data_IF_910481702755
#
_entry.id   IF_910481702755
#
_cell.length_a   1.000
_cell.length_b   1.000
_cell.length_c   1.000
_cell.angle_alpha   90.00
_cell.angle_beta   90.00
_cell.angle_gamma   90.00
#
_symmetry.space_group_name_H-M   'P 1'
#
loop_
_entity.id
_entity.type
_entity.pdbx_description
1 polymer ?
#
# COMPACT_ATOMS: atom_id res chain seq x y z
N UNK A 1 -18.86 -7.19 10.09
CA UNK A 1 -18.66 -8.42 9.87
C UNK A 1 -18.42 -9.11 11.21
N UNK A 2 -18.27 -9.80 11.88
CA UNK A 2 -17.56 -10.59 13.30
C UNK A 2 -16.35 -11.12 12.96
N UNK A 3 -15.38 -10.88 13.90
CA UNK A 3 -14.32 -11.63 13.26
C UNK A 3 -14.13 -13.30 13.80
N UNK A 4 -13.14 -13.71 13.45
CA UNK A 4 -13.47 -15.19 13.51
C UNK A 4 -11.74 -15.91 13.30
N UNK A 5 -11.77 -17.01 14.06
CA UNK A 5 -10.02 -18.16 13.92
C UNK A 5 -10.30 -18.58 12.72
N UNK A 6 -8.95 -18.36 11.93
CA UNK A 6 -8.91 -19.22 11.38
C UNK A 6 -8.68 -20.55 11.68
N UNK A 7 -7.80 -21.44 12.76
CA UNK A 7 -7.73 -22.74 13.12
C UNK A 7 -8.24 -22.40 14.49
N UNK A 8 -8.94 -22.76 14.80
CA UNK A 8 -9.86 -23.24 16.31
C UNK A 8 -8.82 -24.16 17.29
N UNK A 9 -8.37 -25.28 16.46
CA UNK A 9 -7.55 -26.25 17.55
C UNK A 9 -6.62 -25.74 18.18
N UNK A 10 -6.05 -25.00 17.39
CA UNK A 10 -4.10 -24.19 17.54
C UNK A 10 -4.97 -23.16 18.27
N UNK A 11 -5.48 -22.85 18.57
CA UNK A 11 -6.18 -21.55 19.31
C UNK A 11 -6.46 -21.79 20.44
N UNK A 12 -7.02 -23.14 20.78
CA UNK A 12 -7.56 -23.71 21.65
C UNK A 12 -6.21 -24.41 22.86
N UNK A 13 -5.55 -24.59 21.90
CA UNK A 13 -3.45 -25.20 22.34
C UNK A 13 -2.97 -23.76 22.72
N UNK A 14 -3.30 -22.99 22.08
CA UNK A 14 -2.56 -21.31 22.67
C UNK A 14 -3.32 -20.79 23.82
N UNK A 15 -4.59 -21.09 23.93
CA UNK A 15 -5.16 -20.63 25.07
C UNK A 15 -4.48 -21.48 26.52
N UNK A 16 -4.45 -22.76 26.18
CA UNK A 16 -4.34 -23.68 27.48
C UNK A 16 -2.93 -23.14 28.05
N UNK A 17 -2.25 -22.51 27.22
CA UNK A 17 -0.75 -22.16 27.97
C UNK A 17 -0.91 -20.69 28.40
N UNK A 18 -1.43 -19.75 27.58
CA UNK A 18 -2.25 -18.42 27.86
C UNK A 18 -2.54 -18.42 29.31
N UNK A 19 -3.14 -19.52 29.70
CA UNK A 19 -3.71 -19.16 31.05
C UNK A 19 -2.72 -19.34 32.33
N UNK A 20 -2.17 -20.03 32.19
CA UNK A 20 -0.79 -20.67 32.74
C UNK A 20 -0.11 -19.31 33.02
N UNK A 21 -0.09 -18.40 32.03
CA UNK A 21 0.95 -17.13 31.92
C UNK A 21 0.44 -15.61 32.70
N UNK A 22 -0.95 -15.60 33.11
CA UNK A 22 -2.09 -14.68 33.31
C UNK A 22 -2.02 -14.95 35.37
N UNK A 23 -2.41 -14.58 36.10
CA UNK A 23 -2.71 -14.19 37.45
C UNK A 23 -3.25 -13.16 37.99
N UNK A 24 -4.55 -13.14 38.15
CA UNK A 24 -5.34 -11.97 38.77
C UNK A 24 -4.67 -11.78 39.96
N UNK A 25 -3.71 -10.38 40.50
CA UNK A 25 -3.71 -9.69 41.45
C UNK A 25 -5.11 -9.60 42.66
N UNK A 26 -4.82 -9.14 43.86
CA UNK A 26 -5.38 -9.13 44.94
C UNK A 26 -5.65 -7.45 44.43
N UNK A 27 -5.46 -6.61 43.71
CA UNK A 27 -6.25 -5.29 43.18
C UNK A 27 -6.89 -5.25 42.23
N UNK A 28 -7.22 -6.67 41.70
CA UNK A 28 -8.32 -6.83 40.47
C UNK A 28 -6.99 -6.51 38.77
N UNK A 29 -5.84 -6.29 38.99
CA UNK A 29 -5.30 -6.43 38.02
C UNK A 29 -4.39 -7.86 37.36
N UNK A 30 -4.09 -7.72 36.52
CA UNK A 30 -3.99 -9.04 35.58
C UNK A 30 -2.20 -9.14 35.76
N UNK A 31 -1.66 -10.02 36.45
CA UNK A 31 -0.01 -9.93 35.85
C UNK A 31 -0.01 -11.50 34.80
N UNK A 32 1.20 -10.72 34.36
CA UNK A 32 1.54 -11.52 32.99
C UNK A 32 2.63 -12.03 33.21
N UNK A 33 3.40 -13.49 32.72
CA UNK A 33 4.62 -13.82 33.10
C UNK A 33 5.52 -13.52 31.59
N UNK A 34 6.83 -13.32 31.61
CA UNK A 34 7.54 -13.80 30.11
C UNK A 34 7.26 -13.93 29.30
N UNK A 35 7.49 -13.68 28.56
CA UNK A 35 6.87 -14.10 27.16
C UNK A 35 5.44 -14.28 26.86
N UNK A 36 4.46 -13.80 27.62
CA UNK A 36 2.96 -13.59 27.33
C UNK A 36 2.51 -13.18 25.77
N UNK A 37 3.22 -11.43 25.88
CA UNK A 37 3.10 -10.46 24.71
C UNK A 37 3.09 -11.81 23.28
N UNK A 38 4.30 -12.62 23.77
CA UNK A 38 4.52 -13.73 21.92
C UNK A 38 3.41 -14.26 21.79
N UNK A 39 2.91 -15.27 22.81
CA UNK A 39 2.33 -16.16 22.53
C UNK A 39 0.44 -15.15 22.17
N UNK A 40 0.31 -13.89 22.61
CA UNK A 40 -0.77 -12.81 22.28
C UNK A 40 -0.39 -12.79 20.69
N UNK A 41 0.76 -12.42 20.38
CA UNK A 41 1.30 -12.43 18.71
C UNK A 41 1.14 -13.45 18.04
N UNK A 42 0.94 -14.69 18.38
CA UNK A 42 1.16 -15.46 17.91
C UNK A 42 -0.22 -16.10 17.88
N UNK A 43 -1.22 -15.46 18.45
CA UNK A 43 -2.47 -16.13 18.80
C UNK A 43 -3.40 -14.92 18.04
N UNK A 44 -2.89 -13.70 17.76
CA UNK A 44 -3.04 -12.39 16.64
C UNK A 44 -3.21 -13.11 14.99
N UNK A 45 -2.06 -13.81 14.86
CA UNK A 45 -1.98 -14.41 13.44
C UNK A 45 -3.00 -15.47 13.00
N UNK A 46 -3.81 -15.81 14.18
CA UNK A 46 -5.35 -16.75 13.59
C UNK A 46 -6.32 -15.66 13.69
N UNK A 47 -6.16 -14.80 13.97
CA UNK A 47 -7.36 -14.01 13.60
C UNK A 47 -7.74 -13.49 11.99
N UNK A 48 -9.06 -13.38 12.05
CA UNK A 48 -9.31 -13.15 10.49
C UNK A 48 -10.44 -12.15 10.66
N UNK A 49 -10.39 -10.91 10.41
CA UNK A 49 -11.11 -9.73 10.51
C UNK A 49 -11.08 -8.99 9.52
N UNK A 50 -12.07 -8.26 9.32
CA UNK A 50 -12.33 -7.23 7.96
C UNK A 50 -12.30 -5.18 8.88
N UNK A 51 -11.81 -5.06 10.11
CA UNK A 51 -11.40 -3.89 10.85
C UNK A 51 -11.30 -2.86 9.95
N UNK A 52 -11.62 -1.64 10.07
CA UNK A 52 -10.58 -0.58 9.58
C UNK A 52 -9.87 0.82 10.66
N UNK A 53 -9.15 -0.34 10.90
CA UNK A 53 -8.36 -0.11 12.39
C UNK A 53 -6.73 -0.43 11.67
N UNK A 54 -5.93 0.45 12.47
CA UNK A 54 -4.51 0.25 12.35
C UNK A 54 -4.03 -0.60 12.80
N UNK A 55 -2.90 -1.82 11.99
CA UNK A 55 -2.45 -2.87 12.64
C UNK A 55 -2.00 -2.68 14.37
N UNK A 56 -1.35 -1.97 14.42
CA UNK A 56 -1.06 -2.07 15.97
C UNK A 56 -1.56 -1.75 16.59
N UNK A 57 -3.06 -0.77 16.47
CA UNK A 57 -4.13 -0.32 17.56
C UNK A 57 -4.98 -1.59 17.68
N UNK A 58 -5.33 -2.31 16.31
CA UNK A 58 -5.87 -3.83 16.48
C UNK A 58 -5.00 -4.54 17.21
N UNK A 59 -3.51 -4.68 17.39
CA UNK A 59 -3.16 -5.72 17.92
C UNK A 59 -3.17 -5.35 19.78
N UNK A 60 -3.20 -3.84 19.84
CA UNK A 60 -3.17 -3.25 21.11
C UNK A 60 -4.95 -3.47 22.03
N UNK A 61 -5.91 -3.52 20.69
CA UNK A 61 -7.09 -3.66 20.96
C UNK A 61 -7.49 -4.91 21.19
N UNK A 62 -6.86 -5.61 20.68
CA UNK A 62 -6.78 -7.48 20.85
C UNK A 62 -5.93 -7.85 21.92
N UNK A 63 -5.01 -7.67 22.18
CA UNK A 63 -4.25 -7.85 23.83
C UNK A 63 -5.12 -7.38 24.79
N UNK A 64 -5.61 -6.08 24.76
CA UNK A 64 -6.73 -5.45 26.13
C UNK A 64 -7.87 -6.40 25.73
N UNK A 65 -7.93 -6.93 24.90
CA UNK A 65 -9.58 -8.06 24.77
C UNK A 65 -9.05 -9.20 25.51
N UNK A 66 -8.02 -9.77 25.20
CA UNK A 66 -7.32 -10.91 26.01
C UNK A 66 -7.51 -10.82 27.50
N UNK A 67 -7.05 -9.58 27.63
CA UNK A 67 -6.83 -9.48 29.01
C UNK A 67 -8.28 -9.20 29.98
N UNK A 68 -9.04 -8.58 29.09
CA UNK A 68 -10.64 -8.50 29.02
C UNK A 68 -11.10 -9.55 29.54
N UNK A 69 -11.20 -10.28 28.62
CA UNK A 69 -11.77 -12.15 28.37
C UNK A 69 -11.63 -12.72 29.98
N UNK A 70 -9.73 -12.89 30.46
CA UNK A 70 -9.30 -13.43 30.70
C UNK A 70 -9.83 -13.11 32.84
N UNK A 71 -10.29 -11.77 32.72
CA UNK A 71 -10.34 -11.22 33.72
C UNK A 71 -12.48 -11.48 33.81
N UNK A 72 -12.82 -11.88 33.12
CA UNK A 72 -14.11 -11.94 33.28
C UNK A 72 -14.83 -13.31 33.08
N UNK A 73 -14.06 -14.43 32.67
CA UNK A 73 -14.14 -16.07 32.28
C UNK A 73 -13.02 -16.52 32.74
N UNK A 74 -11.72 -16.42 33.13
CA UNK A 74 -10.61 -16.88 33.05
C UNK A 74 -10.12 -17.60 31.85
N UNK A 75 -10.99 -16.96 30.44
CA UNK A 75 -10.70 -17.33 29.12
C UNK A 75 -11.07 -18.94 28.84
N UNK A 76 -12.27 -19.41 29.20
CA UNK A 76 -13.27 -20.35 29.36
C UNK A 76 -13.41 -20.76 28.13
N UNK A 77 -14.33 -19.47 27.38
CA UNK A 77 -15.03 -19.19 25.77
C UNK A 77 -13.76 -18.80 24.90
N UNK A 78 -12.70 -19.05 23.73
CA UNK A 78 -12.60 -18.50 22.98
C UNK A 78 -12.95 -17.64 22.02
N UNK A 79 -14.97 -17.82 22.24
CA UNK A 79 -15.17 -16.46 21.45
C UNK A 79 -15.30 -15.28 22.02
N UNK A 80 -15.45 -15.40 23.61
CA UNK A 80 -15.53 -14.57 24.75
C UNK A 80 -14.42 -13.13 23.69
N UNK A 81 -13.37 -13.90 23.70
CA UNK A 81 -11.80 -12.89 23.01
C UNK A 81 -12.31 -11.99 21.51
N UNK A 82 -12.80 -12.79 20.86
CA UNK A 82 -12.91 -12.02 19.59
C UNK A 82 -14.57 -11.30 19.95
N UNK A 83 -15.71 -11.79 20.68
CA UNK A 83 -16.35 -10.96 20.97
C UNK A 83 -15.83 -9.06 21.60
N UNK A 84 -15.27 -9.66 22.98
CA UNK A 84 -14.46 -8.06 23.45
C UNK A 84 -13.91 -7.57 22.56
N UNK A 85 -13.61 -8.23 21.33
CA UNK A 85 -12.65 -7.25 20.41
C UNK A 85 -13.32 -6.60 19.60
N UNK A 86 -14.29 -7.01 18.96
CA UNK A 86 -15.31 -6.74 18.25
C UNK A 86 -16.37 -5.39 18.60
N UNK A 87 -16.50 -5.47 20.13
CA UNK A 87 -17.09 -4.83 21.02
C UNK A 87 -16.04 -3.23 21.05
N UNK A 88 -14.91 -3.58 21.71
CA UNK A 88 -13.59 -2.79 21.39
C UNK A 88 -13.40 -2.01 20.46
N UNK A 89 -13.82 -2.31 19.09
CA UNK A 89 -13.39 -1.79 17.91
C UNK A 89 -14.67 -1.22 17.39
N UNK A 90 -15.57 -1.60 17.37
CA UNK A 90 -17.14 -0.92 17.24
C UNK A 90 -16.99 0.09 18.12
N UNK A 91 -16.48 0.33 19.35
CA UNK A 91 -16.83 1.42 20.33
C UNK A 91 -15.85 2.77 19.82
N UNK A 92 -14.51 2.30 19.80
CA UNK A 92 -13.64 3.41 18.75
C UNK A 92 -14.25 4.09 17.62
N UNK A 93 -14.64 2.88 16.31
CA UNK A 93 -15.18 3.21 15.41
C UNK A 93 -16.48 4.26 15.51
N UNK A 94 -17.02 3.95 16.47
CA UNK A 94 -18.31 5.45 17.07
C UNK A 94 -17.54 6.69 17.27
N UNK A 95 -16.43 6.70 17.62
CA UNK A 95 -15.58 7.74 18.12
C UNK A 95 -14.52 8.74 17.37
N UNK A 96 -15.24 8.65 15.94
CA UNK A 96 -14.10 9.34 15.02
C UNK A 96 -13.88 10.40 15.37
N UNK A 97 -12.66 11.21 15.48
CA UNK A 97 -11.96 12.38 15.63
C UNK A 97 -11.45 12.72 14.00
N UNK A 98 -11.86 13.83 13.55
CA UNK A 98 -11.04 14.88 12.70
C UNK A 98 -9.39 15.34 13.46
N UNK A 99 -9.04 14.62 11.91
CA UNK A 99 -7.37 15.29 11.46
C UNK A 99 -7.01 15.83 10.59
N UNK A 100 -5.93 16.64 11.01
CA UNK A 100 -5.37 17.05 9.62
C UNK A 100 -4.09 16.92 9.63
N UNK A 101 -3.38 16.77 8.28
CA UNK A 101 -1.47 16.00 8.28
C UNK A 101 -1.11 17.06 7.74
N UNK A 102 -0.22 17.72 7.90
CA UNK A 102 0.54 18.15 6.84
C UNK A 102 1.50 17.59 6.58
N UNK A 103 1.87 17.03 4.97
CA UNK A 103 3.21 16.24 4.29
C UNK A 103 3.18 17.54 3.37
N UNK A 104 4.48 17.33 3.05
CA UNK A 104 5.27 17.65 1.86
C UNK A 104 5.55 16.62 0.82
N UNK A 105 5.80 17.27 -0.17
CA UNK A 105 5.58 16.57 -1.45
C UNK A 105 7.20 17.31 -2.50
N UNK A 106 8.20 15.97 -2.87
CA UNK A 106 9.56 16.83 -3.72
C UNK A 106 8.56 17.01 -5.36
N UNK A 107 8.08 18.10 -5.38
CA UNK A 107 7.43 18.56 -6.55
C UNK A 107 7.18 19.60 -7.07
N UNK A 108 8.02 19.99 -7.66
CA UNK A 108 8.35 21.46 -8.54
C UNK A 108 6.70 21.93 -9.75
N UNK A 109 5.97 22.60 -8.97
CA UNK A 109 4.74 22.64 -9.61
C UNK A 109 3.83 23.76 -9.64
N UNK A 110 2.41 24.50 -10.23
CA UNK A 110 1.62 25.11 -9.69
C UNK A 110 0.63 24.03 -9.13
N UNK A 111 0.14 25.14 -8.34
CA UNK A 111 -0.31 24.17 -7.31
C UNK A 111 -1.78 23.44 -7.90
N UNK A 112 -1.59 22.12 -7.20
CA UNK A 112 -2.63 21.54 -8.10
C UNK A 112 -4.12 21.29 -7.29
N UNK A 113 -5.13 20.75 -8.19
CA UNK A 113 -6.49 21.14 -7.65
C UNK A 113 -6.58 20.17 -6.17
N UNK A 114 -7.50 20.49 -5.26
CA UNK A 114 -7.91 19.81 -3.96
C UNK A 114 -8.66 18.61 -4.53
N UNK A 115 -8.66 17.64 -4.29
CA UNK A 115 -9.54 16.15 -4.34
C UNK A 115 -9.78 15.21 -3.45
N UNK A 116 -10.79 14.58 -3.27
CA UNK A 116 -11.17 13.21 -2.38
C UNK A 116 -10.73 12.31 -2.66
N UNK A 117 -9.78 11.76 -2.10
CA UNK A 117 -9.77 10.01 -2.47
C UNK A 117 -9.60 9.44 -1.53
N UNK A 118 -10.27 8.30 -1.00
CA UNK A 118 -10.53 6.83 -0.16
C UNK A 118 -11.10 8.13 1.55
N UNK A 119 -12.06 8.56 0.83
CA UNK A 119 -12.73 9.84 2.13
C UNK A 119 -12.18 10.50 2.63
N UNK A 120 -10.30 10.92 2.57
CA UNK A 120 -9.80 12.11 2.64
C UNK A 120 -9.99 12.92 2.16
N UNK A 121 -10.05 14.16 2.39
CA UNK A 121 -9.44 15.64 1.74
C UNK A 121 -8.11 15.76 1.26
N UNK A 122 -7.72 16.22 0.52
CA UNK A 122 -6.23 16.37 0.15
C UNK A 122 -6.38 17.51 -0.48
N UNK A 123 -5.59 18.58 0.03
CA UNK A 123 -5.62 20.04 -0.27
C UNK A 123 -3.94 20.47 -0.19
N UNK A 124 -3.46 21.26 -1.92
CA UNK A 124 -2.10 21.30 -1.87
C UNK A 124 -1.89 22.90 -2.16
N UNK A 125 -1.04 23.29 -1.73
CA UNK A 125 -0.31 24.80 -1.68
C UNK A 125 1.06 24.60 -1.68
N UNK A 126 1.78 25.44 -2.40
CA UNK A 126 3.13 26.11 -2.79
C UNK A 126 4.14 26.12 -1.67
N UNK A 127 3.16 26.69 -0.30
CA UNK A 127 3.93 27.46 0.81
C UNK A 127 2.98 26.90 1.98
N UNK A 128 3.51 26.10 3.12
CA UNK A 128 2.60 25.84 4.23
C UNK A 128 1.61 26.52 4.77
N UNK A 129 0.38 26.28 4.72
CA UNK A 129 -0.68 27.21 5.63
C UNK A 129 -0.47 28.06 6.27
N UNK A 130 -0.50 29.28 6.52
CA UNK A 130 -0.26 30.18 7.66
C UNK A 130 -1.00 29.27 8.53
N UNK A 131 -1.69 29.15 9.14
CA UNK A 131 -2.22 28.72 10.12
C UNK A 131 -1.63 27.57 10.68
N UNK A 132 -1.51 26.47 9.91
CA UNK A 132 -0.33 25.64 10.31
C UNK A 132 0.84 25.78 10.69
N UNK A 133 1.92 26.55 9.83
CA UNK A 133 3.00 27.01 10.03
C UNK A 133 2.99 27.84 11.21
N UNK A 134 2.00 28.69 11.79
CA UNK A 134 2.04 29.11 12.59
C UNK A 134 2.14 28.56 13.81
N UNK A 135 1.28 27.57 14.09
CA UNK A 135 0.99 26.32 15.20
C UNK A 135 2.26 25.74 15.31
N UNK A 136 3.62 25.59 14.46
CA UNK A 136 4.50 25.03 14.31
C UNK A 136 5.82 26.34 14.91
N UNK A 137 5.44 27.41 14.71
CA UNK A 137 6.34 28.34 15.28
C UNK A 137 6.20 28.71 16.47
N UNK A 138 5.44 27.98 17.06
CA UNK A 138 5.44 27.86 19.05
C UNK A 138 6.65 27.54 19.33
N UNK A 139 7.21 26.84 18.80
CA UNK A 139 8.69 25.71 19.07
C UNK A 139 9.78 26.03 17.89
N UNK A 140 10.84 26.91 18.50
CA UNK A 140 11.57 27.64 17.75
C UNK A 140 12.29 26.63 16.75
N UNK A 141 12.37 25.25 17.63
CA UNK A 141 13.36 24.01 16.47
C UNK A 141 12.92 23.86 15.57
N UNK A 142 11.40 24.22 15.18
CA UNK A 142 9.79 23.21 14.29
C UNK A 142 10.47 23.94 12.79
N UNK A 143 10.71 25.16 12.69
CA UNK A 143 10.35 26.00 11.61
C UNK A 143 11.95 25.69 10.67
N UNK A 144 13.13 24.29 11.19
CA UNK A 144 14.14 24.19 10.39
C UNK A 144 13.35 22.64 9.93
N UNK A 145 12.10 22.51 10.25
CA UNK A 145 11.59 20.76 9.68
C UNK A 145 10.46 21.37 8.58
N UNK A 146 10.50 22.19 8.37
CA UNK A 146 9.80 23.10 7.00
C UNK A 146 11.02 22.62 5.59
N UNK A 147 11.08 21.81 4.67
CA UNK A 147 12.02 21.54 3.52
C UNK A 147 12.23 23.06 2.49
N UNK A 148 13.57 22.87 2.83
CA UNK A 148 14.42 24.16 1.68
C UNK A 148 14.19 23.36 0.71
N UNK A 149 13.16 24.66 -0.41
CA UNK A 149 13.35 24.31 -1.91
C UNK A 149 12.25 24.06 -2.38
N UNK A 150 12.40 23.14 -3.81
CA UNK A 150 10.60 23.27 -4.66
C UNK A 150 9.49 22.02 -3.99
N UNK A 151 9.52 22.42 -3.30
CA UNK A 151 8.33 21.13 -2.50
C UNK A 151 6.94 21.61 -2.67
N UNK A 152 6.08 21.00 -2.57
CA UNK A 152 4.66 21.14 -2.54
C UNK A 152 4.00 20.29 -1.41
N UNK A 153 2.79 21.62 -0.44
CA UNK A 153 2.55 21.52 0.65
C UNK A 153 1.34 20.49 0.49
N UNK A 154 0.91 19.15 1.31
CA UNK A 154 -0.65 18.77 1.01
C UNK A 154 -0.96 19.00 2.64
N UNK A 155 -2.39 19.27 2.76
CA UNK A 155 -3.00 19.09 4.02
C UNK A 155 -4.24 18.12 3.58
N UNK A 156 -3.81 16.90 4.31
CA UNK A 156 -4.85 15.43 4.10
C UNK A 156 -5.73 15.82 5.53
N UNK A 157 -7.02 15.94 4.95
CA UNK A 157 -8.10 16.03 6.23
C UNK A 157 -8.91 14.73 6.22
N UNK A 158 -8.37 14.10 7.30
CA UNK A 158 -9.50 12.78 7.64
C UNK A 158 -10.34 12.61 8.51
N UNK A 159 -11.02 11.77 9.13
CA UNK A 159 -11.90 11.22 9.89
C UNK A 159 -11.23 10.11 10.53
N UNK A 160 -11.11 9.56 11.50
CA UNK A 160 -10.35 8.39 12.17
C UNK A 160 -10.77 8.30 13.68
N UNK A 161 -10.78 6.90 14.12
CA UNK A 161 -11.13 6.64 15.59
C UNK A 161 -9.76 7.08 16.21
N UNK A 162 -8.40 6.68 15.99
CA UNK A 162 -7.22 7.69 16.69
C UNK A 162 -6.38 7.84 15.61
N UNK A 163 -4.60 8.60 16.12
CA UNK A 163 -3.80 9.12 15.34
C UNK A 163 -3.10 8.22 14.09
N UNK A 164 -2.91 7.21 14.77
CA UNK A 164 -1.96 6.09 13.64
C UNK A 164 -2.90 5.88 12.62
N UNK A 165 -4.19 5.55 12.62
CA UNK A 165 -5.60 5.34 11.10
C UNK A 165 -5.63 6.48 10.87
N UNK A 166 -5.59 7.42 11.55
CA UNK A 166 -5.57 8.83 10.76
C UNK A 166 -4.47 8.64 9.49
N UNK A 167 -3.36 8.45 10.04
CA UNK A 167 -1.69 8.91 9.42
C UNK A 167 -2.23 7.92 8.28
N UNK A 168 -2.27 6.16 8.64
CA UNK A 168 -2.35 5.31 7.96
C UNK A 168 -3.39 5.50 6.72
N UNK A 169 -4.42 6.37 6.86
CA UNK A 169 -5.95 6.52 6.22
C UNK A 169 -5.37 7.99 5.06
N UNK A 170 -4.48 8.57 5.65
CA UNK A 170 -3.66 9.74 4.84
C UNK A 170 -2.56 9.95 3.98
N UNK A 171 -1.70 8.67 4.32
CA UNK A 171 -0.71 8.07 3.46
C UNK A 171 -1.23 7.12 2.48
N UNK A 172 -2.44 6.31 2.65
CA UNK A 172 -3.06 5.65 1.54
C UNK A 172 -3.94 6.74 0.41
N UNK A 173 -4.27 7.34 0.96
CA UNK A 173 -4.73 8.49 0.44
C UNK A 173 -3.46 9.24 -0.98
N UNK A 174 -2.86 9.76 -0.36
CA UNK A 174 -1.57 10.65 -1.10
C UNK A 174 -0.90 10.10 -1.57
N UNK A 175 -0.56 8.22 -1.47
CA UNK A 175 0.52 7.60 -1.91
C UNK A 175 -0.58 7.09 -3.36
N UNK A 176 -2.08 6.94 -2.83
CA UNK A 176 -2.97 6.62 -4.71
C UNK A 176 -2.52 8.07 -5.52
N UNK A 177 -2.45 8.92 -5.22
CA UNK A 177 -2.45 10.06 -6.09
C UNK A 177 -1.01 10.76 -6.23
N UNK A 178 0.04 9.78 -5.46
CA UNK A 178 1.87 10.04 -5.85
C UNK A 178 1.76 8.99 -6.34
N UNK A 179 1.16 8.09 -6.78
CA UNK A 179 1.32 6.47 -7.58
C UNK A 179 0.81 7.25 -8.67
N UNK A 180 -0.52 7.55 -9.01
CA UNK A 180 -0.83 7.94 -10.22
C UNK A 180 -0.36 9.58 -10.91
N UNK A 181 0.72 10.10 -10.35
CA UNK A 181 1.71 11.18 -10.63
C UNK A 181 2.76 10.52 -11.32
N UNK A 182 3.37 9.70 -10.40
CA UNK A 182 4.19 8.97 -11.07
C UNK A 182 4.48 8.39 -12.62
N UNK A 183 3.21 7.55 -13.04
CA UNK A 183 3.06 7.03 -14.04
C UNK A 183 2.37 8.61 -15.06
N UNK A 184 2.01 9.88 -14.65
CA UNK A 184 1.80 10.13 -15.65
C UNK A 184 2.97 11.25 -15.95
N UNK A 185 4.02 11.23 -15.41
CA UNK A 185 5.34 11.66 -15.71
C UNK A 185 6.44 10.50 -17.26
N UNK A 186 6.44 11.51 -18.34
CA UNK A 186 7.12 10.79 -19.26
C UNK A 186 8.48 9.94 -18.81
N UNK A 187 8.82 8.78 -18.91
CA UNK A 187 9.95 7.91 -18.44
C UNK A 187 10.32 7.70 -20.03
N UNK A 188 11.51 8.69 -20.01
CA UNK A 188 12.20 7.81 -21.27
C UNK A 188 13.73 7.96 -20.45
N UNK A 189 14.60 6.94 -21.25
CA UNK A 189 15.71 6.80 -21.40
C UNK A 189 17.03 7.91 -21.07
N UNK A 190 17.60 8.65 -20.12
CA UNK A 190 18.37 9.84 -20.80
C UNK A 190 19.78 8.99 -21.15
N UNK A 191 20.18 9.69 -22.13
CA UNK A 191 21.83 8.77 -22.57
C UNK A 191 22.68 10.24 -22.09
N UNK A 192 22.19 11.00 -21.80
CA UNK A 192 23.30 11.88 -20.74
C UNK A 192 23.46 12.00 -19.65
N UNK A 193 22.34 11.13 -18.95
CA UNK A 193 22.97 11.06 -17.04
C UNK A 193 24.04 10.44 -17.06
N UNK A 194 24.68 11.32 -15.56
CA UNK A 194 25.99 11.20 -15.31
C UNK A 194 25.94 9.44 -14.56
N UNK A 195 25.36 9.00 -14.03
CA UNK A 195 24.98 7.63 -13.50
C UNK A 195 23.82 7.15 -14.01
N UNK A 196 24.07 5.85 -13.61
CA UNK A 196 23.15 4.57 -14.59
C UNK A 196 21.94 4.86 -14.24
N UNK A 197 21.44 5.33 -12.69
CA UNK A 197 20.35 5.67 -12.24
C UNK A 197 19.78 6.71 -13.10
N UNK A 198 20.55 7.53 -13.10
CA UNK A 198 20.13 9.05 -14.14
C UNK A 198 19.62 8.62 -15.66
N UNK A 199 20.50 7.67 -15.94
CA UNK A 199 19.87 7.03 -17.26
C UNK A 199 18.40 6.10 -17.31
N UNK A 200 18.38 5.41 -15.95
CA UNK A 200 17.04 4.35 -16.06
C UNK A 200 16.05 5.05 -14.99
N UNK A 201 15.82 6.03 -15.20
CA UNK A 201 15.56 6.40 -13.95
C UNK A 201 14.03 5.75 -13.40
N UNK A 202 14.35 4.70 -12.23
CA UNK A 202 13.15 4.18 -11.69
C UNK A 202 12.59 4.50 -10.22
N UNK A 203 13.64 5.54 -9.74
CA UNK A 203 13.13 5.92 -8.20
C UNK A 203 11.54 7.12 -8.87
N UNK A 204 11.17 7.26 -7.48
CA UNK A 204 9.47 8.16 -7.41
C UNK A 204 10.04 9.58 -7.63
N UNK A 205 9.40 10.34 -8.40
CA UNK A 205 9.32 11.39 -9.05
C UNK A 205 8.98 12.42 -7.57
N UNK A 206 7.51 12.10 -7.02
CA UNK A 206 6.82 12.98 -6.04
C UNK A 206 6.79 12.16 -4.66
N UNK A 207 8.26 12.25 -4.14
CA UNK A 207 8.35 11.58 -2.48
C UNK A 207 7.97 12.53 -1.65
N UNK A 208 7.41 11.63 -0.48
CA UNK A 208 7.21 12.29 0.70
C UNK A 208 8.52 13.47 1.48
N UNK A 209 8.17 14.20 1.42
CA UNK A 209 9.38 15.11 2.52
C UNK A 209 9.69 14.46 3.72
N UNK A 210 10.27 14.78 4.52
CA UNK A 210 11.03 14.06 6.05
C UNK A 210 9.98 14.37 6.98
N UNK A 211 9.16 14.95 6.86
CA UNK A 211 8.38 15.09 8.18
C UNK A 211 6.80 15.44 7.72
N UNK A 212 5.80 14.77 8.38
CA UNK A 212 4.70 14.65 8.90
C UNK A 212 4.25 15.30 9.99
N UNK A 213 3.14 16.50 9.74
CA UNK A 213 2.67 16.91 10.75
C UNK A 213 1.53 16.74 11.27
N UNK A 214 0.66 16.19 12.65
CA UNK A 214 -0.85 15.94 12.79
C UNK A 214 -1.30 16.95 13.65
N UNK A 215 -2.66 17.41 13.00
CA UNK A 215 -3.15 18.27 13.99
C UNK A 215 -4.28 17.85 14.63
N UNK A 216 -5.41 18.22 15.15
CA UNK A 216 -6.43 18.59 15.60
C UNK A 216 -7.42 18.97 14.53
N UNK A 217 -8.91 18.72 14.70
CA UNK A 217 -9.86 19.33 13.47
C UNK A 217 -9.93 21.15 13.71
N UNK A 218 -8.91 21.88 15.15
CA UNK A 218 -8.90 22.92 15.06
C UNK A 218 -7.41 23.30 14.69
N UNK A 219 -6.81 22.84 14.27
CA UNK A 219 -5.03 23.34 13.52
C UNK A 219 -4.59 23.29 14.77
N UNK A 220 -4.51 22.97 15.85
CA UNK A 220 -3.68 22.56 16.89
C UNK A 220 -2.92 21.86 16.67
N UNK A 221 -1.51 21.26 17.10
CA UNK A 221 -0.77 20.79 16.74
C UNK A 221 -1.06 19.53 17.93
N UNK A 222 -1.16 18.09 18.02
CA UNK A 222 -1.06 17.04 18.69
C UNK A 222 0.13 16.88 19.18
N UNK A 223 0.11 16.87 20.60
CA UNK A 223 1.26 15.97 21.39
C UNK A 223 2.07 15.15 20.77
N UNK A 224 3.13 15.06 20.46
CA UNK A 224 4.30 14.12 19.60
C UNK A 224 3.78 13.94 18.16
N UNK A 225 2.91 15.00 17.58
CA UNK A 225 2.24 15.42 16.39
C UNK A 225 3.36 15.34 15.57
N UNK A 226 4.46 15.67 15.44
CA UNK A 226 5.38 15.76 14.39
C UNK A 226 5.97 13.99 14.31
N UNK A 227 6.55 13.57 13.02
CA UNK A 227 6.33 12.68 12.73
C UNK A 227 8.02 12.28 11.42
N UNK A 228 8.74 11.98 11.59
CA UNK A 228 10.01 12.35 11.10
C UNK A 228 9.88 10.80 10.07
N UNK A 229 9.93 10.71 9.41
CA UNK A 229 10.62 9.81 7.58
C UNK A 229 11.92 9.30 7.96
N UNK A 230 12.02 8.25 8.50
CA UNK A 230 13.09 7.45 8.72
C UNK A 230 14.28 7.22 6.85
N UNK A 231 15.27 7.37 6.59
CA UNK A 231 16.12 6.86 5.53
C UNK A 231 15.64 8.32 4.15
N UNK A 232 15.13 9.51 4.79
CA UNK A 232 14.43 10.40 4.02
C UNK A 232 15.87 11.32 3.28
N UNK A 233 15.69 11.18 2.07
CA UNK A 233 16.70 11.80 0.88
C UNK A 233 16.05 12.60 -0.01
N UNK A 234 16.79 13.55 0.01
CA UNK A 234 16.41 14.58 -0.91
C UNK A 234 16.40 14.77 -2.27
N UNK A 235 16.17 14.84 -3.23
CA UNK A 235 16.44 14.39 -5.01
C UNK A 235 16.52 15.97 -5.19
N UNK A 236 17.15 15.90 -6.56
CA UNK A 236 15.70 17.37 -7.53
C UNK A 236 14.51 17.09 -7.93
N UNK A 237 13.71 18.07 -7.44
CA UNK A 237 12.46 18.42 -7.77
C UNK A 237 12.09 17.86 -9.16
N UNK A 238 11.22 17.02 -9.43
CA UNK A 238 10.33 16.97 -10.48
C UNK A 238 9.57 18.29 -11.12
N UNK A 239 9.68 18.50 -12.61
CA UNK A 239 9.28 19.90 -12.91
C UNK A 239 7.51 18.81 -13.54
N UNK A 240 6.83 19.83 -13.19
CA UNK A 240 5.40 19.76 -14.22
C UNK A 240 5.24 21.06 -15.01
N UNK A 241 5.45 20.85 -16.28
CA UNK A 241 5.45 21.77 -17.24
C UNK A 241 3.84 22.51 -17.60
N UNK A 242 2.80 21.78 -17.62
CA UNK A 242 0.64 21.88 -17.83
C UNK A 242 0.66 21.49 -16.49
N UNK A 243 0.17 22.05 -15.35
CA UNK A 243 -0.53 22.02 -14.37
C UNK A 243 -2.17 21.43 -14.72
N UNK A 244 -2.83 21.64 -15.69
CA UNK A 244 -4.00 21.38 -16.17
C UNK A 244 -4.47 20.64 -16.42
N UNK A 245 -3.12 20.01 -17.81
CA UNK A 245 -3.05 18.49 -18.48
C UNK A 245 -3.23 17.83 -17.11
N UNK A 246 -1.90 17.84 -16.33
CA UNK A 246 -1.98 17.11 -15.25
C UNK A 246 -2.72 16.67 -14.19
N UNK A 247 -3.77 18.08 -13.85
CA UNK A 247 -4.72 18.04 -12.94
C UNK A 247 -5.82 17.12 -13.90
N UNK A 248 -6.08 17.16 -15.29
CA UNK A 248 -7.53 16.29 -15.80
C UNK A 248 -7.19 15.04 -15.78
N UNK A 249 -5.67 14.60 -16.15
CA UNK A 249 -5.63 12.92 -16.66
C UNK A 249 -5.65 12.61 -15.07
N UNK A 250 -5.02 13.48 -13.91
CA UNK A 250 -5.17 13.10 -12.68
C UNK A 250 -6.93 12.60 -12.11
N UNK A 251 -7.18 13.16 -12.53
CA UNK A 251 -9.08 13.59 -12.09
C UNK A 251 -9.93 12.16 -13.15
N UNK A 252 -8.96 11.73 -14.47
CA UNK A 252 -9.30 10.86 -15.19
C UNK A 252 -8.82 9.45 -14.60
N UNK A 253 -7.85 8.95 -14.23
CA UNK A 253 -7.00 7.92 -13.17
C UNK A 253 -8.39 7.70 -12.24
N UNK A 254 -8.37 8.65 -11.40
CA UNK A 254 -9.18 8.80 -9.93
C UNK A 254 -10.77 8.20 -10.05
N UNK A 255 -11.33 8.53 -11.02
CA UNK A 255 -12.71 8.64 -11.68
C UNK A 255 -12.62 7.46 -12.29
N UNK A 256 -11.38 6.03 -12.68
CA UNK A 256 -11.70 5.29 -13.72
C UNK A 256 -11.53 4.26 -11.94
N UNK A 257 -10.51 4.62 -11.21
CA UNK A 257 -10.27 3.69 -10.02
C UNK A 257 -11.90 3.90 -9.05
N UNK A 258 -12.47 4.89 -9.14
CA UNK A 258 -13.22 5.37 -8.00
C UNK A 258 -14.51 4.47 -8.38
N UNK A 259 -14.89 4.29 -9.72
CA UNK A 259 -15.32 3.61 -10.64
C UNK A 259 -15.42 1.80 -10.58
N UNK A 260 -13.95 1.46 -10.25
CA UNK A 260 -13.54 -0.38 -10.83
C UNK A 260 -14.33 -1.05 -9.72
N UNK A 261 -14.48 -2.39 -10.01
CA UNK A 261 -15.49 -2.91 -8.92
C UNK A 261 -14.38 -3.60 -8.19
N UNK A 262 -13.06 -3.68 -8.60
CA UNK A 262 -12.09 -4.01 -8.42
C UNK A 262 -11.26 -2.85 -7.40
N UNK A 263 -11.77 -1.37 -6.92
CA UNK A 263 -10.86 -0.46 -6.65
C UNK A 263 -9.90 -1.00 -5.23
N UNK A 264 -10.05 -1.52 -4.33
CA UNK A 264 -9.41 -1.80 -3.16
C UNK A 264 -7.78 -2.31 -3.56
N UNK A 265 -8.40 -3.44 -4.89
CA UNK A 265 -7.01 -4.12 -5.25
C UNK A 265 -6.08 -3.01 -5.75
N UNK A 266 -6.93 -2.48 -6.94
CA UNK A 266 -5.97 -1.53 -7.32
C UNK A 266 -5.16 -0.64 -6.22
N UNK A 267 -5.81 0.39 -5.24
CA UNK A 267 -5.36 0.78 -4.72
C UNK A 267 -4.25 0.67 -3.79
N UNK A 268 -4.33 -0.83 -2.99
CA UNK A 268 -3.25 -1.69 -2.42
C UNK A 268 -2.11 -1.73 -3.78
N UNK A 269 -2.09 -2.39 -5.15
CA UNK A 269 -1.05 -2.38 -6.07
C UNK A 269 -0.41 -1.11 -6.04
N UNK A 270 -1.36 0.55 -5.96
CA UNK A 270 -0.97 1.32 -6.24
C UNK A 270 0.31 1.94 -5.16
N UNK A 271 0.01 1.59 -3.98
CA UNK A 271 0.41 1.46 -2.75
C UNK A 271 1.75 0.99 -2.48
N UNK A 272 1.95 -0.15 -3.08
CA UNK A 272 3.12 -1.18 -2.90
C UNK A 272 4.29 -0.53 -4.23
N UNK A 273 3.54 -0.05 -5.22
CA UNK A 273 3.94 0.68 -6.68
C UNK A 273 4.95 1.40 -5.86
N UNK A 274 4.11 2.69 -5.52
CA UNK A 274 4.79 3.33 -5.07
C UNK A 274 5.76 4.14 -4.02
N UNK A 275 5.72 2.61 -2.86
CA UNK A 275 6.29 2.20 -2.09
C UNK A 275 7.39 1.56 -2.65
N UNK A 276 7.68 0.95 -3.15
CA UNK A 276 8.66 0.27 -4.24
C UNK A 276 9.52 1.68 -4.96
N UNK A 277 8.74 1.98 -5.74
CA UNK A 277 9.80 3.04 -6.43
C UNK A 277 10.23 4.84 -5.11
N UNK A 278 9.87 4.51 -3.99
CA UNK A 278 10.39 5.56 -2.93
C UNK A 278 11.62 4.70 -2.57
N UNK A 279 11.94 3.28 -2.47
CA UNK A 279 13.55 2.86 -1.85
C UNK A 279 14.57 3.47 -2.68
N UNK A 280 15.23 4.19 -1.56
CA UNK A 280 16.38 4.66 -2.33
C UNK A 280 17.72 3.15 -2.42
N UNK A 281 17.94 1.92 -1.81
CA UNK A 281 18.50 0.73 -1.75
C UNK A 281 17.55 0.23 -3.33
N UNK A 282 18.76 -0.28 -4.15
CA UNK A 282 18.11 -0.50 -5.53
C UNK A 282 18.30 -1.96 -5.65
N UNK A 283 18.70 -2.63 -4.82
CA UNK A 283 18.41 -4.18 -4.30
C UNK A 283 16.94 -4.63 -3.70
N UNK A 284 16.61 -3.44 -2.58
CA UNK A 284 15.73 -3.32 -2.29
C UNK A 284 14.32 -3.17 -2.76
N UNK A 285 14.65 -2.13 -3.74
CA UNK A 285 13.98 -0.87 -4.59
C UNK A 285 12.99 -2.70 -5.87
N UNK A 286 14.33 -3.14 -6.20
CA UNK A 286 14.34 -4.28 -7.44
C UNK A 286 13.32 -5.14 -6.71
N UNK A 287 13.49 -5.93 -5.65
CA UNK A 287 12.56 -6.96 -4.55
C UNK A 287 11.36 -6.42 -4.60
N UNK A 288 11.42 -5.13 -4.39
CA UNK A 288 9.89 -4.81 -4.05
C UNK A 288 9.11 -4.37 -5.17
N UNK A 289 9.82 -4.32 -6.33
CA UNK A 289 8.80 -3.92 -7.33
C UNK A 289 8.39 -5.41 -8.00
N UNK A 290 9.67 -6.47 -7.68
CA UNK A 290 9.34 -7.50 -8.03
C UNK A 290 7.93 -8.39 -7.65
N UNK A 291 7.89 -8.04 -6.16
CA UNK A 291 6.90 -8.50 -5.27
C UNK A 291 5.58 -7.96 -5.76
N UNK A 292 5.35 -6.82 -6.19
CA UNK A 292 4.39 -5.64 -6.54
C UNK A 292 3.74 -6.28 -8.14
N UNK A 293 4.57 -6.64 -8.86
CA UNK A 293 4.33 -7.81 -9.98
C UNK A 293 3.61 -8.78 -9.77
N UNK A 294 4.03 -9.67 -8.41
CA UNK A 294 3.66 -10.55 -8.25
C UNK A 294 2.29 -10.32 -7.68
N UNK A 295 1.93 -9.42 -6.81
CA UNK A 295 0.61 -9.16 -6.66
C UNK A 295 -0.21 -8.62 -7.54
N UNK A 296 0.37 -7.54 -8.28
CA UNK A 296 -0.82 -7.12 -9.57
C UNK A 296 -1.41 -8.45 -10.38
N UNK A 297 -0.34 -9.72 -10.88
CA UNK A 297 -0.88 -10.49 -11.56
C UNK A 297 -1.38 -11.81 -10.82
N UNK A 298 -1.31 -11.94 -9.24
CA UNK A 298 -1.32 -12.99 -8.82
C UNK A 298 -0.80 -14.02 -8.98
N UNK A 299 0.36 -13.95 -9.03
CA UNK A 299 1.46 -15.15 -9.85
C UNK A 299 2.56 -14.88 -8.95
N UNK A 300 2.86 -16.63 -8.43
CA UNK A 300 4.53 -16.60 -7.71
C UNK A 300 5.26 -16.90 -9.21
N UNK A 301 6.38 -16.37 -8.57
CA UNK A 301 7.58 -16.40 -10.02
C UNK A 301 8.07 -17.91 -10.64
N UNK A 302 7.19 -17.88 -11.30
CA UNK A 302 6.44 -19.02 -11.95
C UNK A 302 6.61 -18.77 -13.61
N UNK A 303 6.18 -19.65 -14.09
CA UNK A 303 6.11 -19.28 -16.01
C UNK A 303 4.62 -18.88 -16.33
N UNK A 304 3.92 -18.56 -15.37
CA UNK A 304 2.83 -18.04 -15.34
C UNK A 304 2.96 -16.51 -15.38
N UNK A 305 3.76 -16.23 -14.65
CA UNK A 305 4.15 -14.60 -14.18
C UNK A 305 4.72 -13.84 -15.60
N UNK A 306 5.71 -14.43 -16.30
CA UNK A 306 5.87 -13.76 -17.01
C UNK A 306 5.29 -13.76 -18.58
N UNK A 307 3.99 -15.36 -18.77
CA UNK A 307 3.11 -14.95 -19.61
C UNK A 307 2.50 -14.21 -19.44
N UNK A 308 1.77 -13.81 -18.31
CA UNK A 308 0.77 -12.67 -17.56
C UNK A 308 1.33 -11.60 -18.07
N UNK A 309 2.36 -11.14 -17.79
CA UNK A 309 3.16 -9.94 -17.58
C UNK A 309 3.39 -9.63 -19.13
N UNK A 310 4.14 -10.84 -20.69
CA UNK A 310 4.07 -10.39 -21.44
C UNK A 310 2.77 -10.34 -22.47
N UNK A 311 1.20 -10.55 -21.71
CA UNK A 311 -0.15 -10.30 -22.55
C UNK A 311 0.17 -9.03 -23.59
N UNK A 312 0.34 -7.82 -23.16
CA UNK A 312 -0.01 -6.66 -23.44
C UNK A 312 0.93 -6.18 -24.52
N UNK A 313 2.58 -7.25 -25.06
CA UNK A 313 3.52 -6.71 -25.43
C UNK A 313 3.04 -7.18 -27.32
N UNK A 314 3.56 -6.69 -27.95
CA UNK A 314 3.44 -6.63 -29.31
C UNK A 314 4.64 -8.23 -29.88
N UNK A 315 5.89 -8.16 -29.15
CA UNK A 315 6.73 -8.79 -29.55
C UNK A 315 6.89 -9.53 -27.99
N UNK A 316 6.37 -10.24 -27.84
CA UNK A 316 6.15 -11.45 -26.64
C UNK A 316 7.46 -12.26 -26.28
N UNK A 317 8.33 -12.50 -27.86
CA UNK A 317 9.17 -13.53 -27.36
C UNK A 317 10.36 -12.63 -26.82
N UNK A 318 10.51 -11.53 -27.26
CA UNK A 318 12.04 -10.43 -26.42
C UNK A 318 11.26 -10.33 -25.19
N UNK A 319 10.22 -9.66 -25.06
CA UNK A 319 9.89 -9.73 -23.45
C UNK A 319 9.37 -10.44 -22.70
N UNK A 320 9.59 -11.95 -23.22
CA UNK A 320 9.69 -13.17 -22.35
C UNK A 320 10.73 -13.59 -21.80
N UNK A 321 12.00 -12.91 -22.94
CA UNK A 321 13.16 -13.16 -22.76
C UNK A 321 13.75 -12.44 -21.32
N UNK A 322 13.48 -10.59 -21.50
CA UNK A 322 13.91 -10.01 -20.82
C UNK A 322 13.07 -10.29 -19.00
N UNK A 323 11.78 -10.52 -19.16
CA UNK A 323 11.37 -11.51 -18.16
C UNK A 323 11.59 -12.52 -17.01
N UNK A 324 12.11 -13.56 -17.85
CA UNK A 324 12.76 -14.61 -17.72
C UNK A 324 14.00 -13.93 -17.01
N UNK A 325 14.98 -12.98 -17.63
CA UNK A 325 16.26 -12.48 -17.00
C UNK A 325 15.82 -12.28 -15.67
N UNK A 326 15.25 -10.91 -15.81
CA UNK A 326 14.58 -10.08 -14.40
C UNK A 326 14.44 -11.31 -13.45
N UNK A 327 13.48 -12.57 -13.38
CA UNK A 327 12.76 -12.96 -12.35
C UNK A 327 14.33 -14.52 -12.06
N UNK A 328 15.12 -14.25 -13.44
CA UNK A 328 16.57 -15.52 -12.51
C UNK A 328 17.31 -14.21 -11.61
N UNK A 329 17.32 -12.90 -11.89
CA UNK A 329 18.43 -11.90 -11.05
C UNK A 329 17.60 -11.78 -9.72
N UNK A 330 16.36 -11.64 -9.82
CA UNK A 330 15.44 -11.72 -8.56
C UNK A 330 15.23 -13.19 -7.65
N UNK A 331 15.62 -14.29 -8.34
CA UNK A 331 16.07 -15.57 -7.58
C UNK A 331 17.15 -15.77 -6.88
N UNK A 332 18.44 -15.02 -7.70
CA UNK A 332 19.87 -15.20 -7.48
C UNK A 332 20.06 -13.99 -6.32
N UNK A 333 19.29 -12.87 -6.28
CA UNK A 333 19.58 -12.02 -5.30
C UNK A 333 18.71 -12.22 -4.19
N UNK A 334 17.59 -13.05 -4.20
CA UNK A 334 17.12 -13.72 -3.16
C UNK A 334 17.55 -14.49 -2.24
N UNK A 335 18.51 -15.63 -2.69
CA UNK A 335 18.79 -16.70 -2.59
C UNK A 335 20.30 -16.80 -1.91
N UNK A 336 21.42 -15.88 -2.72
CA UNK A 336 22.15 -16.06 -3.05
C UNK A 336 22.87 -14.43 -2.13
N UNK A 337 21.82 -13.59 -2.23
CA UNK A 337 22.20 -12.34 -1.90
C UNK A 337 23.15 -11.49 -2.73
N UNK A 338 23.37 -11.75 -4.64
CA UNK A 338 24.34 -10.81 -5.05
C UNK A 338 23.30 -10.17 -5.67
N UNK A 339 23.51 -9.01 -6.29
CA UNK A 339 23.22 -7.53 -6.43
C UNK A 339 23.52 -7.75 -8.37
N UNK A 340 22.33 -8.27 -9.11
CA UNK A 340 22.51 -8.16 -10.27
C UNK A 340 23.24 -7.23 -11.03
N UNK A 341 24.06 -7.57 -12.25
CA UNK A 341 24.91 -6.50 -13.16
C UNK A 341 23.09 -5.77 -13.28
N UNK A 342 23.61 -4.22 -14.23
CA UNK A 342 22.71 -3.45 -14.16
C UNK A 342 21.54 -3.69 -13.82
N UNK A 343 21.00 -2.93 -12.40
CA UNK A 343 19.68 -3.57 -11.44
C UNK A 343 19.44 -2.64 -12.08
N UNK A 344 19.72 -0.86 -12.07
CA UNK A 344 19.01 -0.07 -12.08
C UNK A 344 18.26 0.26 -13.86
N UNK A 345 18.65 -0.76 -14.79
CA UNK A 345 17.90 -0.95 -15.89
C UNK A 345 16.71 -2.33 -15.26
N UNK A 346 17.05 -2.73 -14.80
CA UNK A 346 16.12 -4.46 -14.19
C UNK A 346 14.95 -3.11 -13.56
N UNK A 347 15.32 -2.86 -12.31
CA UNK A 347 14.33 -1.64 -11.79
C UNK A 347 13.28 -0.75 -12.60
N UNK A 348 14.11 0.13 -13.93
CA UNK A 348 13.46 0.39 -14.74
C UNK A 348 12.47 -0.30 -15.62
N UNK A 349 12.84 -1.62 -16.10
CA UNK A 349 11.99 -2.13 -17.02
C UNK A 349 11.03 -2.94 -15.90
N UNK A 350 11.17 -3.33 -14.93
CA UNK A 350 9.73 -3.73 -13.87
C UNK A 350 9.12 -2.40 -13.58
N UNK A 351 9.35 -1.43 -13.50
CA UNK A 351 8.40 -0.30 -13.76
C UNK A 351 7.58 -0.14 -14.60
N UNK A 352 8.31 -0.08 -15.81
CA UNK A 352 7.57 -0.04 -16.89
C UNK A 352 6.46 -1.03 -17.11
N UNK A 353 6.73 -2.76 -16.83
CA UNK A 353 5.48 -3.73 -17.05
C UNK A 353 4.66 -3.00 -16.12
N UNK A 354 4.38 -2.60 -14.56
CA UNK A 354 3.66 -2.53 -13.71
C UNK A 354 2.47 -1.45 -13.61
N UNK A 355 3.12 -0.80 -14.40
CA UNK A 355 2.90 0.78 -15.05
C UNK A 355 1.72 0.34 -16.09
N UNK A 356 2.07 -0.41 -17.18
CA UNK A 356 1.29 -1.15 -18.03
C UNK A 356 0.08 -1.71 -18.18
N UNK A 357 0.68 -2.69 -16.91
CA UNK A 357 -0.58 -3.26 -16.35
C UNK A 357 -1.57 -2.49 -15.94
N UNK A 358 -0.68 -1.41 -14.43
CA UNK A 358 -1.88 -0.50 -13.93
C UNK A 358 -2.76 -0.03 -14.69
N UNK A 359 -2.25 0.40 -16.13
CA UNK A 359 -3.24 0.96 -16.66
C UNK A 359 -4.32 -0.22 -17.61
N UNK A 360 -3.71 -1.18 -17.74
CA UNK A 360 -4.96 -1.66 -18.45
C UNK A 360 -6.03 -2.34 -17.34
N UNK A 361 -5.40 -2.79 -15.62
CA UNK A 361 -6.48 -2.49 -14.80
C UNK A 361 -7.31 -1.56 -14.29
N UNK A 362 -6.76 0.02 -14.37
CA UNK A 362 -7.37 1.07 -14.04
C UNK A 362 -8.46 1.53 -15.52
N UNK A 363 -8.15 1.26 -16.50
CA UNK A 363 -8.60 1.46 -17.68
C UNK A 363 -9.70 0.43 -17.72
N UNK A 364 -9.75 -0.70 -17.48
CA UNK A 364 -10.46 -1.75 -17.77
C UNK A 364 -11.75 -2.00 -18.97
N UNK A 365 -9.96 -2.10 -20.21
CA UNK A 365 -10.51 -1.79 -21.55
C UNK A 365 -11.83 -3.30 -21.55
N UNK A 366 -11.73 -3.97 -21.33
CA UNK A 366 -13.15 -5.52 -21.19
C UNK A 366 -13.86 -5.27 -19.94
N UNK A 367 -14.10 -4.09 -19.81
CA UNK A 367 -15.54 -4.70 -18.80
C UNK A 367 -15.33 -5.12 -17.69
N UNK A 368 -14.67 -5.83 -16.95
CA UNK A 368 -14.19 -6.81 -16.23
C UNK A 368 -14.92 -6.76 -15.02
N UNK A 369 -15.90 -7.61 -14.13
CA UNK A 369 -16.20 -7.10 -12.90
C UNK A 369 -15.95 -7.20 -11.45
N UNK A 370 -14.57 -8.72 -11.43
CA UNK A 370 -13.89 -8.93 -10.55
C UNK A 370 -12.47 -9.00 -10.97
N UNK A 371 -11.40 -8.67 -10.74
CA UNK A 371 -10.31 -8.83 -10.84
C UNK A 371 -9.79 -10.08 -11.20
N UNK A 372 -10.52 -11.67 -11.29
CA UNK A 372 -10.39 -13.00 -11.37
C UNK A 372 -10.40 -13.01 -13.09
N UNK A 373 -11.49 -12.00 -13.87
CA UNK A 373 -11.85 -11.96 -15.24
C UNK A 373 -10.63 -11.43 -15.71
N UNK A 374 -9.75 -10.40 -15.11
CA UNK A 374 -8.33 -9.88 -16.19
C UNK A 374 -7.69 -10.72 -15.77
N UNK A 375 -7.39 -11.43 -14.74
CA UNK A 375 -6.42 -12.58 -14.24
C UNK A 375 -6.55 -13.84 -15.73
N UNK A 376 -7.74 -14.32 -15.99
CA UNK A 376 -8.37 -15.62 -16.63
C UNK A 376 -7.58 -14.88 -17.98
N UNK A 377 -8.17 -13.56 -18.57
CA UNK A 377 -7.89 -13.03 -19.64
C UNK A 377 -6.26 -12.95 -19.94
N UNK A 378 -5.20 -12.56 -18.51
CA UNK A 378 -3.97 -12.29 -19.26
C UNK A 378 -3.39 -13.34 -19.00
N UNK A 379 -4.15 -14.95 -18.46
CA UNK A 379 -3.47 -15.98 -18.96
C UNK A 379 -4.03 -16.67 -19.89
N UNK A 380 -4.99 -16.61 -20.98
CA UNK A 380 -5.44 -16.86 -22.28
C UNK A 380 -4.08 -16.81 -23.42
N UNK A 381 -4.61 -17.74 -23.62
CA UNK A 381 -3.09 -17.77 -25.01
C UNK A 381 -3.87 -16.57 -26.16
N UNK A 382 -2.58 -15.85 -26.86
CA UNK A 382 -2.56 -14.99 -27.55
C UNK A 382 -2.71 -14.91 -29.12
N UNK A 383 -2.26 -16.38 -29.43
CA UNK A 383 -1.83 -16.85 -30.88
C UNK A 383 -3.59 -17.16 -31.08
N UNK A 384 -4.09 -16.52 -32.24
CA UNK A 384 -5.00 -16.87 -32.79
C UNK A 384 -5.43 -17.95 -33.16
N UNK A 385 -4.60 -18.98 -33.95
CA UNK A 385 -4.91 -20.11 -34.01
C UNK A 385 -4.81 -20.95 -32.58
N UNK A 386 -4.77 -20.99 -31.56
CA UNK A 386 -4.94 -21.50 -30.47
C UNK A 386 -5.73 -20.60 -29.91
N UNK A 387 -6.13 -19.31 -30.09
CA UNK A 387 -7.82 -19.28 -29.47
C UNK A 387 -9.22 -20.17 -30.31
N UNK A 388 -8.96 -19.84 -31.38
CA UNK A 388 -10.24 -20.43 -32.27
C UNK A 388 -9.74 -21.75 -32.06
N UNK A 389 -9.12 -22.94 -31.89
CA UNK A 389 -8.53 -24.41 -31.01
C UNK A 389 -9.29 -24.19 -30.55
N UNK A 390 -9.46 -23.21 -29.32
CA UNK A 390 -10.06 -23.58 -27.87
C UNK A 390 -11.08 -23.16 -27.43
N UNK A 391 -12.24 -22.35 -28.36
CA UNK A 391 -12.98 -22.41 -28.97
C UNK A 391 -13.87 -23.26 -29.12
N UNK A 392 -13.34 -24.03 -30.39
CA UNK A 392 -14.11 -25.14 -31.03
C UNK A 392 -14.34 -26.24 -30.54
N UNK A 393 -13.24 -26.48 -29.60
CA UNK A 393 -13.12 -27.54 -28.27
C UNK A 393 -13.80 -26.70 -26.84
N UNK A 394 -14.68 -25.99 -26.82
CA UNK A 394 -15.33 -25.55 -25.73
C UNK A 394 -16.95 -25.52 -26.03
N UNK A 395 -17.36 -25.64 -27.69
CA UNK A 395 -18.19 -25.41 -28.36
C UNK A 395 -18.58 -27.03 -28.26
N UNK A 396 -17.83 -28.12 -28.75
CA UNK A 396 -18.08 -29.40 -28.33
C UNK A 396 -18.38 -29.86 -27.06
N UNK A 397 -17.16 -29.37 -26.31
CA UNK A 397 -17.88 -30.05 -24.74
C UNK A 397 -19.15 -29.24 -24.18
N UNK A 398 -19.70 -28.43 -24.71
CA UNK A 398 -20.66 -27.63 -24.28
C UNK A 398 -22.27 -28.55 -25.29
N UNK A 399 -21.69 -28.49 -26.11
CA UNK A 399 -22.91 -29.71 -27.02
C UNK A 399 -23.47 -31.02 -26.66
N UNK A 400 -22.09 -31.79 -25.44
CA UNK A 400 -21.98 -32.74 -24.87
C UNK A 400 -22.58 -32.44 -23.33
N UNK A 401 -22.33 -31.47 -23.16
CA UNK A 401 -22.93 -31.90 -21.90
C UNK A 401 -24.63 -31.01 -21.81
N UNK A 402 -24.83 -30.73 -22.98
CA UNK A 402 -26.66 -30.62 -22.77
C UNK A 402 -27.30 -31.43 -23.40
N UNK A 403 -26.50 -32.98 -23.90
CA UNK A 403 -27.30 -34.24 -23.50
C UNK A 403 -27.24 -34.93 -22.09
#
# INVERSE_FOLDING_TARGET
>A
MSSRWRDEKQVKSLIKQMKKMLKICDDGNVAQKPYFELVVDTLWGYVKHNKKLDNNSSFDVFHKSVVTAYKNNGLNDIKTILSEFDKAVLNLSKNESEFKILMSLEMDCDQPSSRVVNGCKLSFYKSPPKKYAKAVLVNEDIASYFEKGNFLYSVVSVSAPNRNSALEKADSAIDTVRAIWHMLFIKNFNLVGEDKESQYWSRSLTRLGKYHIIYDKNGKMLDNGLLEIKNHISYQSSSVRDISIFNRNTNVYLRKIAKSPYKEFIENVLSNYVSAVDCVDLDYRFMRLSSTLEILLKADQTKDLVRKATFLYEDKELENIILTNLRNSRNELSHVGVTPPNIEIKCFKLAQYIEDLLNFFIFNPIKADRVQQIHDLLSSPTDLTVIESKIKQLEMAREYMKD
#
